data_IF_318861017355
#
_entry.id   IF_318861017355
#
_cell.length_a   1.000
_cell.length_b   1.000
_cell.length_c   1.000
_cell.angle_alpha   90.00
_cell.angle_beta   90.00
_cell.angle_gamma   90.00
#
_symmetry.space_group_name_H-M   'P 1'
#
loop_
_entity.id
_entity.type
_entity.pdbx_description
1 polymer ?
#
# COMPACT_ATOMS: atom_id res chain seq x y z
N UNK A 1 8.82 9.15 30.00
CA UNK A 1 8.37 9.73 28.83
C UNK A 1 7.17 9.17 27.58
N UNK A 2 5.87 10.12 28.37
CA UNK A 2 4.53 9.63 27.88
C UNK A 2 4.77 10.02 26.15
N UNK A 3 4.30 8.52 25.52
CA UNK A 3 3.72 8.99 24.22
C UNK A 3 2.98 10.38 23.94
N UNK A 4 3.11 11.29 23.45
CA UNK A 4 1.94 11.93 23.22
C UNK A 4 1.07 11.51 22.52
N UNK A 5 -0.31 11.11 22.98
CA UNK A 5 -1.43 10.76 22.31
C UNK A 5 -1.71 11.17 20.59
N UNK A 6 -1.75 10.63 19.95
CA UNK A 6 -1.98 11.16 18.38
C UNK A 6 -3.50 11.99 18.38
N UNK A 7 -3.44 13.44 17.96
CA UNK A 7 -4.48 14.37 18.30
C UNK A 7 -5.67 13.25 16.90
N UNK A 8 -5.44 12.51 16.59
CA UNK A 8 -6.87 11.65 16.17
C UNK A 8 -7.41 10.90 16.81
N UNK A 9 -6.85 10.47 17.71
CA UNK A 9 -7.41 9.87 18.73
C UNK A 9 -8.48 10.17 19.81
N UNK A 10 -8.02 11.63 19.76
CA UNK A 10 -9.02 12.55 20.89
C UNK A 10 -10.17 12.73 20.18
N UNK A 11 -11.19 13.02 21.13
CA UNK A 11 -12.15 13.77 20.50
C UNK A 11 -12.48 15.19 19.70
N UNK A 12 -13.26 15.61 18.77
CA UNK A 12 -14.29 14.59 18.44
C UNK A 12 -14.22 13.28 17.21
N UNK A 13 -12.79 13.12 17.11
CA UNK A 13 -12.23 12.30 16.21
C UNK A 13 -12.84 10.56 16.76
N UNK A 14 -12.21 10.60 17.70
CA UNK A 14 -11.62 9.53 18.55
C UNK A 14 -11.36 8.41 17.47
N UNK A 15 -10.41 8.28 16.64
CA UNK A 15 -10.40 7.43 15.22
C UNK A 15 -10.70 6.11 15.53
N UNK A 16 -9.68 5.69 16.47
CA UNK A 16 -10.06 4.04 16.36
C UNK A 16 -11.29 3.46 17.02
N UNK A 17 -11.82 4.25 18.10
CA UNK A 17 -13.34 3.69 18.77
C UNK A 17 -14.19 3.91 17.67
N UNK A 18 -14.09 5.04 16.79
CA UNK A 18 -15.70 5.19 15.90
C UNK A 18 -15.53 4.56 15.09
N UNK A 19 -16.93 4.04 14.68
CA UNK A 19 -16.96 2.87 13.90
C UNK A 19 -16.89 3.55 12.22
N UNK A 20 -16.72 3.31 11.35
CA UNK A 20 -16.73 3.56 10.08
C UNK A 20 -18.32 3.55 9.44
N UNK A 21 -18.24 4.64 8.45
CA UNK A 21 -19.13 4.26 7.06
C UNK A 21 -18.54 4.27 6.21
N UNK A 22 -17.73 3.50 5.76
CA UNK A 22 -17.13 3.78 4.55
C UNK A 22 -17.64 2.14 3.36
N UNK A 23 -16.61 1.97 2.81
CA UNK A 23 -17.30 0.98 1.79
C UNK A 23 -16.80 -0.35 2.52
N UNK A 24 -15.75 -0.67 3.50
CA UNK A 24 -15.72 -1.88 4.31
C UNK A 24 -16.39 -2.14 5.09
N UNK A 25 -17.17 -1.16 5.58
CA UNK A 25 -18.16 -1.49 6.64
C UNK A 25 -19.32 -1.59 6.12
N UNK A 26 -20.07 -1.28 5.22
CA UNK A 26 -21.11 -1.42 4.08
C UNK A 26 -20.70 -3.24 3.28
N UNK A 27 -19.82 -3.23 3.05
CA UNK A 27 -18.97 -4.51 2.59
C UNK A 27 -19.41 -6.27 3.27
N UNK A 28 -18.60 -5.51 4.80
CA UNK A 28 -18.76 -6.52 5.66
C UNK A 28 -20.58 -6.79 6.16
N UNK A 29 -21.13 -5.63 5.64
CA UNK A 29 -22.31 -5.57 6.70
C UNK A 29 -23.31 -6.91 5.82
N UNK A 30 -23.01 -6.47 4.20
CA UNK A 30 -23.76 -7.17 3.12
C UNK A 30 -23.22 -8.92 3.36
N UNK A 31 -22.04 -8.78 3.71
CA UNK A 31 -21.38 -10.27 3.64
C UNK A 31 -21.38 -11.27 4.92
N UNK A 32 -21.80 -10.43 5.96
CA UNK A 32 -23.04 -11.25 6.70
C UNK A 32 -23.87 -11.82 6.51
N UNK A 33 -24.41 -11.27 5.73
CA UNK A 33 -25.92 -11.95 5.36
C UNK A 33 -25.64 -12.41 3.95
N UNK A 34 -25.01 -12.31 3.09
CA UNK A 34 -24.73 -13.43 1.79
C UNK A 34 -23.65 -14.30 1.86
N UNK A 35 -22.96 -13.95 2.57
CA UNK A 35 -21.42 -14.85 2.56
C UNK A 35 -20.53 -14.13 1.47
N UNK A 36 -19.49 -14.46 1.68
CA UNK A 36 -18.78 -13.87 0.61
C UNK A 36 -18.34 -15.18 -0.92
N UNK A 37 -18.39 -14.82 -2.12
CA UNK A 37 -18.27 -16.03 -3.09
C UNK A 37 -17.05 -17.13 -2.67
N UNK A 38 -16.76 -17.90 -2.70
CA UNK A 38 -16.19 -19.06 -2.94
C UNK A 38 -15.09 -18.72 -4.09
N UNK A 39 -13.70 -18.81 -3.36
CA UNK A 39 -12.58 -18.72 -4.57
C UNK A 39 -11.45 -19.81 -4.23
N UNK A 40 -10.85 -20.08 -5.34
CA UNK A 40 -9.58 -21.09 -5.09
C UNK A 40 -8.41 -20.81 -4.88
N UNK A 41 -8.10 -19.66 -5.35
CA UNK A 41 -6.73 -19.23 -4.82
C UNK A 41 -7.22 -17.79 -3.90
N UNK A 42 -5.58 -16.82 -3.67
CA UNK A 42 -5.29 -15.78 -3.44
C UNK A 42 -5.73 -14.84 -3.69
N UNK A 43 -5.33 -14.64 -5.43
CA UNK A 43 -5.47 -13.85 -6.64
C UNK A 43 -7.04 -13.91 -6.81
N UNK A 44 -7.77 -15.08 -6.67
CA UNK A 44 -9.06 -15.02 -7.16
C UNK A 44 -9.84 -14.11 -5.61
N UNK A 45 -9.43 -14.25 -4.43
CA UNK A 45 -10.02 -13.54 -3.40
C UNK A 45 -9.82 -11.78 -3.61
N UNK A 46 -8.71 -11.43 -4.06
CA UNK A 46 -8.17 -10.56 -4.70
C UNK A 46 -9.07 -9.44 -5.05
N UNK A 47 -9.17 -10.62 -7.14
CA UNK A 47 -10.34 -10.35 -7.84
C UNK A 47 -11.19 -9.89 -7.20
N UNK A 48 -11.92 -10.52 -6.22
CA UNK A 48 -13.72 -10.73 -5.82
C UNK A 48 -13.86 -9.56 -4.73
N UNK A 49 -12.81 -9.24 -4.20
CA UNK A 49 -12.51 -7.84 -3.30
C UNK A 49 -12.36 -6.48 -4.21
N UNK A 50 -11.49 -6.78 -5.56
CA UNK A 50 -11.59 -5.30 -6.46
C UNK A 50 -13.05 -5.04 -6.32
N UNK A 51 -13.31 -6.48 -7.84
CA UNK A 51 -15.03 -5.95 -8.05
C UNK A 51 -15.87 -5.41 -6.91
N UNK A 52 -15.68 -5.84 -5.73
CA UNK A 52 -17.02 -5.85 -4.82
C UNK A 52 -16.54 -4.07 -4.32
N UNK A 53 -15.28 -3.87 -4.55
CA UNK A 53 -15.11 -2.30 -3.98
C UNK A 53 -14.76 -1.41 -4.94
N UNK A 54 -15.68 -1.85 -5.82
CA UNK A 54 -15.40 -1.20 -7.66
C UNK A 54 -13.88 -0.32 -7.79
N UNK A 55 -12.61 -1.70 -7.78
CA UNK A 55 -11.48 -0.82 -7.81
C UNK A 55 -10.76 -1.50 -8.67
N UNK A 56 -11.13 -1.08 -10.40
CA UNK A 56 -10.77 -1.50 -11.49
C UNK A 56 -9.17 -1.93 -11.22
N UNK A 57 -8.82 -3.62 -11.95
CA UNK A 57 -7.87 -4.10 -12.10
C UNK A 57 -6.19 -3.70 -12.86
N UNK A 58 -7.19 -2.68 -14.02
CA UNK A 58 -6.25 -1.72 -14.60
C UNK A 58 -5.44 -0.52 -13.70
N UNK A 59 -5.51 -0.14 -12.81
CA UNK A 59 -5.18 0.98 -12.16
C UNK A 59 -3.78 0.23 -11.45
N UNK A 60 -3.66 -1.37 -11.53
CA UNK A 60 -2.85 -1.38 -10.82
C UNK A 60 -1.24 -0.66 -10.87
N UNK A 61 -0.24 -0.65 -9.66
CA UNK A 61 0.99 0.07 -9.47
C UNK A 61 1.84 -1.15 -8.69
N UNK A 62 2.52 -1.71 -9.31
CA UNK A 62 3.85 -2.37 -8.35
C UNK A 62 4.78 -1.33 -7.83
N UNK A 63 5.36 -2.45 -6.55
CA UNK A 63 6.43 -1.56 -5.84
C UNK A 63 7.33 -2.54 -5.01
N UNK A 64 8.14 -2.41 -5.54
CA UNK A 64 9.52 -3.35 -5.29
C UNK A 64 10.44 -3.02 -3.74
N UNK A 65 9.86 -2.15 -3.33
CA UNK A 65 10.74 -1.51 -2.36
C UNK A 65 10.33 -1.93 -1.10
N UNK A 66 11.08 -2.20 0.33
CA UNK A 66 10.90 -3.00 1.41
C UNK A 66 10.74 -2.24 2.22
N UNK A 67 9.12 -0.87 1.83
CA UNK A 67 8.56 -0.02 2.76
C UNK A 67 6.97 -0.07 2.79
N UNK A 68 6.98 -1.35 3.51
CA UNK A 68 5.27 -2.08 3.97
C UNK A 68 5.35 -2.18 5.62
N UNK A 69 4.62 -2.91 5.89
CA UNK A 69 4.30 -3.61 7.03
C UNK A 69 5.03 -5.13 6.58
N UNK A 70 4.09 -5.52 5.25
CA UNK A 70 5.13 -6.70 4.65
C UNK A 70 6.39 -7.01 3.69
N UNK A 71 7.45 -6.01 4.79
CA UNK A 71 8.58 -5.84 3.85
C UNK A 71 9.21 -7.15 3.60
N UNK A 72 9.34 -8.29 4.46
CA UNK A 72 10.03 -9.38 4.32
C UNK A 72 9.60 -10.20 3.04
N UNK A 73 8.29 -10.00 2.73
CA UNK A 73 7.94 -10.73 1.73
C UNK A 73 7.94 -9.75 0.30
N UNK A 74 8.33 -8.82 0.22
CA UNK A 74 8.67 -7.51 -0.80
C UNK A 74 10.08 -8.11 -1.38
N UNK A 75 10.33 -7.83 -2.80
CA UNK A 75 11.40 -7.61 -3.21
C UNK A 75 11.30 -7.45 -4.62
N UNK A 76 12.17 -7.41 -5.58
CA UNK A 76 12.28 -6.95 -6.96
C UNK A 76 11.28 -7.98 -7.72
N UNK A 77 11.93 -9.53 -7.19
CA UNK A 77 11.05 -10.62 -8.05
C UNK A 77 9.46 -11.30 -7.24
N UNK A 78 9.00 -10.19 -6.51
CA UNK A 78 8.03 -10.53 -5.50
C UNK A 78 7.34 -8.98 -4.92
N UNK A 79 6.87 -8.10 -6.06
CA UNK A 79 6.73 -6.53 -5.69
C UNK A 79 5.28 -6.90 -5.16
N UNK A 80 5.12 -5.49 -4.54
CA UNK A 80 3.37 -5.52 -3.81
C UNK A 80 3.09 -4.66 -4.99
N UNK A 81 1.76 -5.37 -5.41
CA UNK A 81 0.70 -4.52 -6.24
C UNK A 81 0.22 -3.68 -5.28
N UNK A 82 -0.42 -2.81 -5.78
CA UNK A 82 -1.48 -1.34 -5.35
C UNK A 82 -2.56 -1.24 -6.63
N UNK A 83 -3.18 -1.55 -5.83
CA UNK A 83 -5.05 -1.17 -6.75
C UNK A 83 -5.73 0.31 -6.04
N UNK A 84 -6.03 0.78 -6.77
CA UNK A 84 -6.99 2.34 -6.20
C UNK A 84 -8.33 2.22 -7.36
N UNK A 85 -9.05 3.03 -6.61
CA UNK A 85 -10.28 4.04 -6.90
C UNK A 85 -10.30 5.10 -6.29
N UNK A 86 -11.07 6.40 -6.41
CA UNK A 86 -11.43 7.77 -5.75
C UNK A 86 -11.35 7.17 -4.43
N UNK A 87 -11.72 6.35 -4.02
CA UNK A 87 -12.36 5.99 -2.41
C UNK A 87 -11.84 4.85 -1.94
N UNK A 88 -10.74 3.88 -3.17
CA UNK A 88 -10.48 2.78 -2.15
C UNK A 88 -8.76 2.51 -2.43
N UNK A 89 -7.91 1.93 -1.82
CA UNK A 89 -7.08 2.03 -2.32
C UNK A 89 -7.12 0.09 -1.94
N UNK A 90 -6.57 -0.85 -2.47
CA UNK A 90 -5.72 -2.51 -1.86
C UNK A 90 -4.63 -2.80 -2.24
N UNK A 91 -3.92 -3.39 -1.19
CA UNK A 91 -2.38 -3.63 -1.27
C UNK A 91 -2.12 -5.19 -1.32
N UNK A 92 -1.70 -5.91 -2.25
CA UNK A 92 -1.38 -7.00 -1.95
C UNK A 92 0.46 -7.54 -2.18
N UNK A 93 0.57 -8.61 -1.68
CA UNK A 93 1.81 -9.01 -2.21
C UNK A 93 1.99 -10.43 -2.10
N UNK A 94 1.89 -11.18 -3.04
CA UNK A 94 1.79 -12.64 -3.42
C UNK A 94 2.30 -13.48 -1.93
N UNK A 95 1.56 -14.55 -1.21
CA UNK A 95 1.63 -15.43 -0.05
C UNK A 95 1.79 -14.31 1.37
N UNK A 96 0.89 -13.04 0.97
CA UNK A 96 1.34 -11.99 2.09
C UNK A 96 -0.77 -12.01 2.10
N UNK A 97 -0.60 -10.47 3.49
CA UNK A 97 -2.01 -9.70 3.79
C UNK A 97 -2.46 -9.24 2.67
N UNK A 98 -4.01 -9.16 1.88
CA UNK A 98 -4.56 -8.13 1.52
C UNK A 98 -4.59 -6.81 2.48
N UNK A 99 -4.11 -5.24 2.16
CA UNK A 99 -4.33 -4.56 2.91
C UNK A 99 -4.87 -3.72 2.08
N UNK A 100 -6.29 -3.11 2.87
CA UNK A 100 -6.98 -2.18 2.12
C UNK A 100 -6.95 -0.82 2.76
N UNK A 101 -7.26 0.55 1.78
CA UNK A 101 -7.85 1.64 2.88
C UNK A 101 -9.04 2.17 2.06
N UNK A 102 -9.90 2.26 2.92
CA UNK A 102 -11.28 2.96 2.21
C UNK A 102 -10.92 4.49 2.74
N UNK A 103 -11.67 5.28 2.27
CA UNK A 103 -12.41 6.48 2.24
C UNK A 103 -13.81 6.45 3.24
N UNK A 104 -13.37 7.18 4.63
CA UNK A 104 -14.91 7.60 5.40
C UNK A 104 -15.12 9.02 5.05
N UNK A 105 -16.10 9.57 5.39
CA UNK A 105 -16.34 10.94 5.16
C UNK A 105 -16.46 11.60 6.08
N UNK A 106 -16.15 11.37 7.43
CA UNK A 106 -15.58 11.69 8.74
C UNK A 106 -14.27 11.26 9.14
N UNK A 107 -14.00 10.04 9.30
CA UNK A 107 -12.59 9.43 9.47
C UNK A 107 -11.40 9.64 8.65
N UNK A 108 -11.63 10.21 7.10
CA UNK A 108 -10.81 9.70 6.04
C UNK A 108 -10.19 8.88 5.82
N UNK A 109 -9.01 8.20 5.61
CA UNK A 109 -8.80 7.12 5.32
C UNK A 109 -8.90 6.31 6.62
N UNK A 110 -9.20 5.10 6.58
CA UNK A 110 -9.57 3.75 7.49
C UNK A 110 -8.88 3.12 6.89
N UNK A 111 -7.89 1.85 7.38
CA UNK A 111 -6.77 1.11 7.45
C UNK A 111 -7.34 -0.67 7.77
N UNK A 112 -7.38 -1.55 6.58
CA UNK A 112 -7.87 -2.77 7.10
C UNK A 112 -6.94 -4.07 6.45
N UNK A 113 -6.69 -5.33 7.09
CA UNK A 113 -6.15 -6.06 6.89
C UNK A 113 -7.16 -7.47 6.86
N UNK A 114 -6.89 -8.36 6.02
CA UNK A 114 -7.38 -9.45 5.22
C UNK A 114 -6.31 -10.22 5.45
N UNK A 115 -5.91 -11.64 5.92
CA UNK A 115 -5.69 -12.82 5.58
C UNK A 115 -5.90 -13.56 4.43
N UNK A 116 -5.64 -13.76 3.25
CA UNK A 116 -6.39 -14.47 1.95
C UNK A 116 -5.83 -15.98 2.18
N UNK A 117 -5.12 -16.38 2.85
CA UNK A 117 -4.36 -17.68 3.29
C UNK A 117 -4.70 -18.63 4.32
N UNK A 118 -5.52 -17.54 4.68
CA UNK A 118 -7.30 -18.41 6.12
C UNK A 118 -8.36 -17.87 5.72
N UNK A 119 -8.59 -18.52 4.63
CA UNK A 119 -10.07 -18.77 3.49
C UNK A 119 -10.94 -19.03 5.17
N UNK A 120 -11.30 -18.12 5.59
CA UNK A 120 -12.61 -18.36 6.61
C UNK A 120 -14.12 -18.79 5.49
N UNK A 121 -14.01 -20.11 4.94
CA UNK A 121 -15.11 -21.03 4.39
C UNK A 121 -16.13 -20.38 5.09
N UNK A 122 -16.56 -19.62 3.57
CA UNK A 122 -17.81 -18.96 3.06
C UNK A 122 -18.58 -17.99 3.78
N UNK A 123 -17.94 -17.63 5.69
CA UNK A 123 -18.85 -16.99 6.79
C UNK A 123 -18.20 -15.83 7.21
N UNK A 124 -16.66 -16.02 6.88
CA UNK A 124 -15.90 -15.10 7.83
C UNK A 124 -14.64 -14.45 7.53
N UNK A 125 -14.67 -13.75 6.33
CA UNK A 125 -13.59 -12.60 5.99
C UNK A 125 -13.82 -11.98 6.76
N UNK A 126 -12.91 -11.22 8.10
CA UNK A 126 -13.25 -10.28 8.41
C UNK A 126 -12.46 -9.22 8.40
N UNK A 127 -12.93 -8.20 8.07
CA UNK A 127 -11.79 -6.59 7.91
C UNK A 127 -11.90 -6.02 9.22
N UNK A 128 -10.83 -6.40 9.75
CA UNK A 128 -10.27 -5.83 11.02
C UNK A 128 -9.26 -4.56 11.00
N UNK A 129 -10.04 -3.85 11.38
CA UNK A 129 -8.92 -2.42 11.45
C UNK A 129 -7.93 -2.66 12.20
N UNK A 130 -6.81 -2.39 11.74
CA UNK A 130 -5.08 -3.02 12.12
C UNK A 130 -4.46 -1.53 12.43
N UNK A 131 -4.58 -0.93 14.17
CA UNK A 131 -3.30 -0.20 14.05
C UNK A 131 -1.69 -0.06 13.99
N UNK A 132 -1.51 -1.14 13.59
CA UNK A 132 -0.13 -1.49 12.61
C UNK A 132 -0.07 -0.78 11.88
N UNK A 133 -0.95 -0.27 10.79
CA UNK A 133 -1.22 0.34 9.90
C UNK A 133 -0.87 2.40 9.82
N UNK A 134 -1.51 2.58 11.12
CA UNK A 134 -1.46 3.62 11.48
C UNK A 134 0.54 4.19 12.06
N UNK A 135 0.81 3.33 12.64
CA UNK A 135 2.63 3.18 12.56
C UNK A 135 3.08 3.94 11.31
N UNK A 136 2.65 4.10 10.59
CA UNK A 136 3.20 4.69 9.12
C UNK A 136 1.97 6.11 8.66
N UNK A 137 0.49 5.60 8.56
CA UNK A 137 -0.45 6.27 8.27
C UNK A 137 -0.94 7.40 9.41
N UNK A 138 -0.06 7.09 9.83
CA UNK A 138 -0.88 7.76 11.19
C UNK A 138 0.46 9.07 11.66
N UNK A 139 1.46 8.48 11.43
CA UNK A 139 2.88 9.20 12.01
C UNK A 139 3.37 10.17 11.53
N UNK A 140 4.37 10.52 11.86
CA UNK A 140 5.19 11.42 11.01
C UNK A 140 5.55 11.72 9.40
N UNK A 141 5.13 10.65 8.83
CA UNK A 141 5.06 10.81 7.00
C UNK A 141 3.44 11.87 6.59
N UNK A 142 2.69 11.38 7.61
CA UNK A 142 1.50 12.62 7.56
C UNK A 142 0.91 13.50 8.81
N UNK A 143 1.96 13.92 9.20
CA UNK A 143 1.65 14.97 10.16
C UNK A 143 0.57 14.91 11.39
N UNK A 144 0.94 13.18 11.94
CA UNK A 144 -0.35 13.22 12.67
C UNK A 144 -2.02 12.88 12.69
N UNK A 145 -1.86 13.28 11.27
CA UNK A 145 -3.56 12.37 10.46
C UNK A 145 -3.43 11.44 9.63
N UNK A 146 -4.90 10.69 9.99
CA UNK A 146 -4.81 9.65 9.11
C UNK A 146 -4.70 10.38 7.51
N UNK A 147 -3.37 9.16 7.04
CA UNK A 147 -3.57 9.66 5.32
C UNK A 147 -2.33 8.58 4.89
N UNK A 148 -2.73 8.54 3.24
CA UNK A 148 -1.99 7.90 2.53
C UNK A 148 -1.20 8.85 1.80
N UNK A 149 0.24 8.18 1.26
CA UNK A 149 1.47 8.69 0.81
C UNK A 149 1.91 7.85 -0.40
N UNK A 150 2.72 8.68 -0.87
CA UNK A 150 3.61 7.66 -1.98
C UNK A 150 5.31 8.10 -1.29
N UNK A 151 6.01 7.28 -1.41
CA UNK A 151 7.39 7.69 -0.82
C UNK A 151 7.83 7.02 -2.04
N UNK A 152 9.31 7.58 -2.15
CA UNK A 152 10.35 7.60 -3.25
C UNK A 152 11.66 7.23 -2.92
N UNK A 153 12.12 5.84 -2.77
CA UNK A 153 13.33 5.74 -1.95
C UNK A 153 14.70 5.28 -3.03
N UNK A 154 15.92 5.11 -2.52
CA UNK A 154 16.98 4.67 -2.88
C UNK A 154 16.93 3.49 -2.73
N UNK A 155 16.55 2.20 -3.51
CA UNK A 155 16.32 1.00 -2.89
C UNK A 155 17.60 -0.10 -3.41
N UNK A 156 18.20 -0.55 -2.83
CA UNK A 156 19.19 -1.46 -2.82
C UNK A 156 18.88 -2.80 -3.85
N UNK A 157 19.06 -3.70 -4.38
CA UNK A 157 19.15 -5.24 -5.24
C UNK A 157 18.43 -6.02 -4.56
N UNK A 158 17.82 -5.57 -3.14
CA UNK A 158 16.92 -6.66 -2.71
C UNK A 158 15.63 -6.04 -2.20
N UNK A 159 15.48 -4.55 -2.91
CA UNK A 159 14.64 -3.38 -2.53
C UNK A 159 14.71 -2.96 -1.15
N UNK A 160 15.79 -3.11 -0.46
CA UNK A 160 16.09 -2.18 0.84
C UNK A 160 16.33 -0.93 0.20
N UNK A 161 15.65 -0.19 1.03
CA UNK A 161 16.01 1.54 1.25
C UNK A 161 17.26 1.88 2.09
N UNK A 162 18.01 2.38 1.25
CA UNK A 162 19.46 3.02 1.57
C UNK A 162 19.17 3.92 1.89
N UNK A 163 18.69 4.08 3.72
CA UNK A 163 18.00 5.50 4.37
C UNK A 163 19.11 7.06 4.66
N UNK A 164 20.33 6.25 4.33
CA UNK A 164 21.75 7.41 4.39
C UNK A 164 21.44 8.51 3.21
N UNK A 165 20.79 8.00 2.06
CA UNK A 165 20.76 8.80 0.71
C UNK A 165 18.87 9.52 0.89
N UNK A 166 18.53 9.10 1.77
CA UNK A 166 17.32 10.00 2.27
C UNK A 166 15.87 8.96 1.83
N UNK A 167 14.36 9.74 2.05
CA UNK A 167 13.85 9.43 1.43
C UNK A 167 12.96 10.61 1.11
N UNK A 168 12.15 10.44 0.30
CA UNK A 168 11.22 11.36 -0.77
C UNK A 168 9.63 11.04 -0.43
N UNK A 169 8.73 12.20 0.69
CA UNK A 169 7.45 11.56 0.32
C UNK A 169 6.98 12.37 -1.21
N UNK A 170 6.17 11.83 -1.96
CA UNK A 170 5.98 12.47 -2.99
C UNK A 170 4.86 12.67 -3.18
N UNK A 171 4.64 14.32 -3.81
CA UNK A 171 3.62 15.24 -3.83
C UNK A 171 3.52 16.08 -5.12
N UNK A 172 2.61 16.86 -5.51
CA UNK A 172 2.73 17.59 -6.67
C UNK A 172 3.92 18.60 -6.74
N UNK A 173 4.11 19.02 -5.97
CA UNK A 173 5.85 19.51 -5.73
C UNK A 173 6.70 19.31 -5.92
N UNK A 174 7.24 17.98 -5.36
CA UNK A 174 8.21 17.00 -5.49
C UNK A 174 9.20 16.97 -6.82
N UNK A 175 10.36 17.08 -7.12
CA UNK A 175 10.69 17.72 -8.84
C UNK A 175 10.93 16.13 -9.51
N UNK A 176 10.49 16.20 -10.80
CA UNK A 176 10.43 14.46 -11.33
C UNK A 176 11.23 13.80 -11.11
N UNK A 177 12.67 14.31 -11.36
CA UNK A 177 13.55 12.94 -10.91
C UNK A 177 13.75 12.55 -9.69
N UNK A 178 13.20 13.46 -8.83
CA UNK A 178 13.46 12.75 -7.26
C UNK A 178 12.26 11.54 -7.15
N UNK A 179 11.57 11.45 -8.20
CA UNK A 179 9.65 10.69 -7.95
C UNK A 179 10.33 8.99 -8.30
N UNK A 180 9.37 8.25 -7.59
CA UNK A 180 9.13 6.77 -8.37
C UNK A 180 10.46 5.65 -7.87
N UNK A 181 11.30 6.26 -6.68
CA UNK A 181 12.31 4.96 -6.37
C UNK A 181 11.37 4.01 -5.60
N UNK A 182 12.08 2.79 -5.66
CA UNK A 182 11.04 1.81 -5.34
C UNK A 182 9.80 1.45 -6.38
N UNK A 183 9.50 1.62 -7.21
CA UNK A 183 8.49 1.64 -8.03
C UNK A 183 8.71 1.31 -9.80
N UNK A 184 8.06 0.21 -10.06
CA UNK A 184 7.69 -0.33 -11.32
C UNK A 184 6.95 1.01 -12.63
N UNK A 185 7.78 1.49 -13.13
CA UNK A 185 6.98 2.52 -13.93
C UNK A 185 6.99 2.08 -15.40
N UNK A 186 5.78 2.03 -16.20
CA UNK A 186 5.55 1.15 -17.18
C UNK A 186 5.62 1.76 -18.56
N UNK A 187 5.08 3.64 -18.56
CA UNK A 187 5.06 4.44 -19.62
C UNK A 187 6.43 4.55 -20.03
N UNK A 188 6.24 4.92 -21.46
CA UNK A 188 7.20 6.12 -21.93
C UNK A 188 7.51 7.81 -21.16
N UNK A 189 8.35 7.57 -20.84
CA UNK A 189 8.33 8.85 -19.95
C UNK A 189 9.26 9.69 -21.05
N UNK A 190 9.25 11.15 -20.88
CA UNK A 190 10.25 12.09 -22.29
C UNK A 190 11.21 11.54 -21.38
N UNK A 191 12.59 12.56 -21.84
CA UNK A 191 14.12 12.74 -21.37
C UNK A 191 14.32 12.96 -19.88
N UNK A 192 13.25 13.43 -19.38
CA UNK A 192 13.27 13.79 -17.54
C UNK A 192 13.74 12.23 -16.85
N UNK A 193 14.92 12.05 -16.16
CA UNK A 193 14.53 10.96 -15.85
C UNK A 193 14.05 11.49 -14.35
N UNK A 194 14.22 9.54 -14.02
CA UNK A 194 12.99 9.70 -12.49
C UNK A 194 13.91 8.39 -11.60
N UNK A 195 13.40 8.16 -10.70
CA UNK A 195 13.71 7.14 -9.95
C UNK A 195 13.39 5.75 -9.85
N UNK A 196 12.11 5.59 -10.68
CA UNK A 196 11.04 4.63 -11.04
C UNK A 196 12.32 3.65 -12.28
N UNK A 197 12.34 2.82 -11.35
CA UNK A 197 12.81 0.94 -12.19
C UNK A 197 14.65 1.66 -11.71
N UNK A 198 14.93 2.15 -10.84
CA UNK A 198 16.46 1.54 -11.33
C UNK A 198 16.47 1.59 -9.66
N UNK A 199 18.01 0.49 -9.35
CA UNK A 199 18.54 -0.33 -7.93
C UNK A 199 19.88 1.25 -7.80
N UNK A 200 20.10 1.48 -6.40
CA UNK A 200 21.00 2.11 -6.40
C UNK A 200 21.80 1.23 -5.40
N UNK A 201 22.87 1.99 -5.43
CA UNK A 201 24.30 0.90 -4.60
C UNK A 201 24.91 2.55 -4.39
N UNK A 202 25.72 2.27 -3.28
CA UNK A 202 26.84 2.78 -2.75
C UNK A 202 28.48 3.06 -3.25
N UNK A 203 29.24 3.68 -4.10
CA UNK A 203 30.17 3.84 -4.52
C UNK A 203 31.15 5.01 -3.46
N UNK A 204 32.29 5.15 -3.14
CA UNK A 204 32.67 7.12 -2.85
C UNK A 204 31.29 7.96 -1.95
N UNK A 205 31.00 7.49 -0.72
CA UNK A 205 29.96 7.98 -0.15
C UNK A 205 28.63 8.48 -1.33
N UNK A 206 28.84 7.89 -2.35
CA UNK A 206 27.87 8.56 -3.83
C UNK A 206 26.82 7.65 -3.90
N UNK A 207 25.61 7.76 -4.17
CA UNK A 207 24.85 7.22 -4.89
C UNK A 207 25.11 6.87 -6.77
N UNK A 208 25.52 5.57 -6.65
CA UNK A 208 25.12 5.09 -8.18
C UNK A 208 23.76 4.24 -8.39
N UNK A 209 23.42 4.69 -9.54
CA UNK A 209 21.99 3.93 -9.87
C UNK A 209 22.59 3.16 -10.90
N UNK A 210 21.59 1.81 -11.34
CA UNK A 210 21.64 0.98 -12.20
C UNK A 210 20.41 0.80 -12.26
N UNK A 211 19.82 -0.04 -13.81
CA UNK A 211 18.48 -0.20 -13.99
C UNK A 211 18.24 -1.25 -13.82
N UNK A 212 17.42 -1.78 -13.26
CA UNK A 212 16.25 -2.78 -12.86
C UNK A 212 16.09 -3.87 -14.29
N UNK A 213 16.40 -4.91 -14.63
CA UNK A 213 15.89 -5.41 -15.60
C UNK A 213 14.28 -5.44 -15.41
N UNK A 214 13.51 -5.35 -16.65
CA UNK A 214 12.45 -5.62 -16.68
C UNK A 214 11.97 -6.91 -16.91
N UNK A 215 12.75 -8.44 -16.32
CA UNK A 215 12.34 -9.69 -17.05
C UNK A 215 11.04 -9.82 -16.12
N UNK A 216 10.10 -9.32 -17.01
CA UNK A 216 8.75 -9.97 -16.53
C UNK A 216 8.12 -9.52 -15.72
N UNK A 217 7.81 -8.14 -15.01
CA UNK A 217 6.95 -7.69 -13.97
C UNK A 217 5.80 -8.12 -14.57
N UNK A 218 5.11 -9.27 -14.80
CA UNK A 218 3.85 -9.43 -15.78
C UNK A 218 2.70 -8.81 -14.40
N UNK A 219 1.62 -8.25 -15.19
CA UNK A 219 0.39 -7.58 -14.31
C UNK A 219 0.25 -9.13 -13.08
N UNK A 220 0.19 -8.44 -11.77
CA UNK A 220 -0.35 -9.54 -10.83
C UNK A 220 -1.37 -10.35 -10.79
N UNK A 221 -2.51 -9.96 -11.68
CA UNK A 221 -3.94 -10.23 -12.21
C UNK A 221 -4.59 -10.17 -13.42
#
# INVERSE_FOLDING_TARGET
MFAAEENYENPPIAYSRTTPEDAITRLQNRLAETGMPDADDEKEILRLLLAELDVPISSQLLVFSRTSLQRDRISPTNPRAIYYSDTCYVGWVPGGLIEITAIDPQLGPTFYAIDPRKPARTRGLKFERDSDCLRCHGGHFIRGIPGVFARSVFPDSTGEPIFKFGSTLVDYRTPFEERWGGWYVTSEHGRTQHRGNIIATEADNQVVFSSVTREVVDALL
#
